data_IF_716577614925
#
_entry.id   IF_716577614925
#
_cell.length_a   1.000
_cell.length_b   1.000
_cell.length_c   1.000
_cell.angle_alpha   90.00
_cell.angle_beta   90.00
_cell.angle_gamma   90.00
#
_symmetry.space_group_name_H-M   'P 1'
#
loop_
_entity.id
_entity.type
_entity.pdbx_description
1 polymer ?
#
# COMPACT_ATOMS: atom_id res chain seq x y z
N UNK A 1 -17.72 -5.96 18.26
CA UNK A 1 -16.50 -5.76 17.84
C UNK A 1 -15.53 -4.71 18.22
N UNK A 2 -14.69 -4.94 17.90
CA UNK A 2 -13.42 -3.95 18.67
C UNK A 2 -12.99 -3.15 17.99
N UNK A 3 -13.25 -1.58 18.04
CA UNK A 3 -12.66 -0.69 17.26
C UNK A 3 -11.47 -0.60 16.81
N UNK A 4 -11.16 -0.03 15.50
CA UNK A 4 -9.46 -0.20 14.69
C UNK A 4 -9.18 0.55 15.21
N UNK A 5 -8.04 0.36 15.66
CA UNK A 5 -6.94 1.67 16.42
C UNK A 5 -5.84 2.04 15.42
N UNK A 6 -6.06 3.45 15.56
CA UNK A 6 -5.64 4.66 14.41
C UNK A 6 -4.59 5.43 14.86
N UNK A 7 -3.53 5.47 14.83
CA UNK A 7 -2.37 6.67 15.01
C UNK A 7 -2.30 7.70 13.96
N UNK A 8 -2.48 8.90 14.24
CA UNK A 8 -2.34 10.18 13.50
C UNK A 8 -0.84 10.74 14.09
N UNK A 9 -0.19 10.78 12.90
CA UNK A 9 1.04 11.72 13.26
C UNK A 9 0.66 13.21 12.18
N UNK A 10 0.82 13.94 12.55
CA UNK A 10 0.52 15.05 12.21
C UNK A 10 1.56 16.41 12.70
N UNK A 11 2.06 16.95 12.17
CA UNK A 11 2.03 18.72 12.92
C UNK A 11 1.28 19.45 13.19
N UNK A 12 0.64 19.83 11.89
CA UNK A 12 -0.61 21.03 11.97
C UNK A 12 -1.65 20.42 12.69
N UNK A 13 -1.58 20.97 14.01
CA UNK A 13 -2.51 20.68 15.11
C UNK A 13 -3.78 20.90 14.93
N UNK A 14 -4.24 21.72 13.59
CA UNK A 14 -5.77 21.81 12.85
C UNK A 14 -5.97 20.82 12.31
N UNK A 15 -5.12 20.16 11.57
CA UNK A 15 -5.41 19.24 10.97
C UNK A 15 -5.24 17.89 11.62
N UNK A 16 -4.40 17.86 11.84
CA UNK A 16 -4.80 16.79 13.11
C UNK A 16 -5.57 16.43 14.18
N UNK A 17 -6.16 17.56 14.90
CA UNK A 17 -7.50 17.87 15.62
C UNK A 17 -8.78 17.37 14.68
N UNK A 18 -8.92 17.92 13.14
CA UNK A 18 -10.00 17.77 12.13
C UNK A 18 -9.87 16.43 12.28
N UNK A 19 -8.79 15.71 11.92
CA UNK A 19 -9.03 14.01 11.53
C UNK A 19 -9.21 13.27 12.87
N UNK A 20 -8.55 13.54 13.76
CA UNK A 20 -8.76 13.07 14.84
C UNK A 20 -10.29 12.68 15.08
N UNK A 21 -11.19 14.13 15.13
CA UNK A 21 -12.39 14.35 15.85
C UNK A 21 -13.38 13.56 14.65
N UNK A 22 -12.89 13.19 13.05
CA UNK A 22 -13.77 12.87 11.86
C UNK A 22 -14.15 11.51 12.60
N UNK A 23 -12.21 10.46 12.62
CA UNK A 23 -12.70 9.41 12.25
C UNK A 23 -12.83 8.83 13.94
N UNK A 24 -12.93 9.38 15.17
CA UNK A 24 -13.96 9.26 16.52
C UNK A 24 -15.34 8.65 15.75
N UNK A 25 -15.74 9.65 14.97
CA UNK A 25 -16.97 9.78 14.87
C UNK A 25 -17.33 8.57 13.64
N UNK A 26 -16.33 7.90 13.11
CA UNK A 26 -16.52 6.76 12.31
C UNK A 26 -16.08 5.69 12.87
N UNK A 27 -16.28 5.14 14.18
CA UNK A 27 -16.09 4.04 15.44
C UNK A 27 -14.37 3.65 15.09
N UNK A 28 -13.13 4.85 14.87
CA UNK A 28 -11.89 4.62 15.36
C UNK A 28 -11.55 4.99 16.64
N UNK A 29 -10.70 4.51 17.15
CA UNK A 29 -10.02 4.53 18.20
C UNK A 29 -8.71 5.10 18.03
N UNK A 30 -8.58 6.35 18.21
CA UNK A 30 -7.29 7.38 17.73
C UNK A 30 -6.21 8.02 18.52
N UNK A 31 -4.99 7.66 18.47
CA UNK A 31 -4.12 8.68 19.10
C UNK A 31 -3.78 9.63 18.24
N UNK A 32 -3.09 10.26 18.77
CA UNK A 32 -2.41 10.94 17.68
C UNK A 32 -0.51 11.85 18.15
N UNK A 33 -0.01 11.82 17.63
CA UNK A 33 1.20 12.29 17.53
C UNK A 33 1.43 13.77 16.73
N UNK A 34 2.47 14.75 17.09
CA UNK A 34 2.18 15.93 16.77
C UNK A 34 4.09 16.00 16.14
N UNK A 35 4.86 15.15 16.07
CA UNK A 35 6.08 15.42 15.49
C UNK A 35 6.54 14.05 15.46
N UNK A 36 7.63 13.68 15.09
CA UNK A 36 8.23 12.07 14.28
C UNK A 36 9.55 11.92 15.25
N UNK A 37 9.55 12.65 16.62
CA UNK A 37 10.33 11.83 17.67
C UNK A 37 10.52 10.68 18.51
N UNK A 38 8.96 10.09 18.78
CA UNK A 38 8.58 8.83 19.47
C UNK A 38 7.89 8.28 18.69
N UNK A 39 7.15 8.90 17.29
CA UNK A 39 6.57 8.14 16.15
C UNK A 39 6.95 6.42 15.87
N UNK A 40 8.18 6.14 15.73
CA UNK A 40 8.32 4.65 15.12
C UNK A 40 8.18 3.96 16.15
N UNK A 41 8.80 4.35 17.82
CA UNK A 41 8.69 3.78 18.92
C UNK A 41 7.20 3.71 19.59
N UNK A 42 6.49 4.51 19.35
CA UNK A 42 4.93 4.35 19.38
C UNK A 42 4.32 3.52 18.74
N UNK A 43 4.87 3.79 17.15
CA UNK A 43 3.92 2.25 16.65
C UNK A 43 4.20 1.02 16.43
N UNK A 44 5.73 0.92 17.19
CA UNK A 44 6.32 -0.52 17.26
C UNK A 44 5.26 -1.12 18.60
N UNK A 45 5.26 0.06 19.52
CA UNK A 45 4.87 -1.06 20.53
C UNK A 45 2.92 -0.89 20.69
N UNK A 46 2.45 -0.11 19.59
CA UNK A 46 0.93 -0.01 20.55
C UNK A 46 0.66 -1.23 19.20
N UNK A 47 1.37 -0.86 17.74
CA UNK A 47 0.70 -1.90 17.01
C UNK A 47 -0.77 -1.82 16.41
N UNK A 48 -0.95 -0.49 16.00
CA UNK A 48 -2.16 -0.10 15.57
C UNK A 48 -2.66 -0.49 14.17
N UNK A 49 -3.95 -0.37 13.67
CA UNK A 49 -4.12 -1.50 12.54
C UNK A 49 -4.09 -0.59 11.26
N UNK A 50 -3.55 0.88 11.49
CA UNK A 50 -3.51 1.85 10.55
C UNK A 50 -2.67 3.12 11.17
N UNK A 51 -1.94 3.53 10.60
CA UNK A 51 -1.13 4.79 10.85
C UNK A 51 -1.74 5.62 9.81
N UNK A 52 -1.58 6.89 9.85
CA UNK A 52 -1.72 8.43 9.21
C UNK A 52 -0.66 9.14 9.35
N UNK A 53 0.49 9.17 8.37
CA UNK A 53 1.51 9.63 8.19
C UNK A 53 2.02 10.84 7.56
N UNK A 54 2.34 11.94 8.22
CA UNK A 54 2.71 13.02 7.19
C UNK A 54 4.22 12.87 6.86
N UNK A 55 4.29 13.03 6.04
CA UNK A 55 5.79 12.86 4.71
C UNK A 55 6.95 14.48 5.91
N UNK A 56 6.09 15.13 5.98
CA UNK A 56 6.77 16.20 6.44
C UNK A 56 7.21 16.81 8.12
N UNK A 57 7.23 15.88 8.58
CA UNK A 57 7.50 16.02 10.06
C UNK A 57 8.68 16.30 10.96
N UNK A 58 8.80 17.41 11.72
CA UNK A 58 9.48 17.82 12.57
C UNK A 58 10.38 16.70 13.12
N UNK A 59 11.58 16.59 13.62
CA UNK A 59 12.39 16.07 13.99
C UNK A 59 12.78 15.07 13.35
N UNK A 60 11.84 14.03 12.81
CA UNK A 60 12.07 12.68 11.88
C UNK A 60 11.21 12.84 10.86
N UNK A 61 11.28 12.64 9.65
CA UNK A 61 10.44 12.92 8.50
C UNK A 61 9.83 11.56 8.35
N UNK A 62 8.24 11.59 7.91
CA UNK A 62 7.72 10.35 7.30
C UNK A 62 7.90 9.01 6.94
N UNK A 63 8.84 9.30 5.86
CA UNK A 63 9.95 8.27 5.10
C UNK A 63 10.95 7.45 5.89
N UNK A 64 11.54 8.16 7.01
CA UNK A 64 12.39 7.96 8.02
C UNK A 64 11.63 6.92 9.06
N UNK A 65 10.50 7.47 9.37
CA UNK A 65 9.73 6.61 10.14
C UNK A 65 9.11 5.18 10.02
N UNK A 66 8.41 5.80 8.27
CA UNK A 66 7.92 4.52 7.63
C UNK A 66 9.18 3.06 7.75
N UNK A 67 9.98 3.50 7.03
CA UNK A 67 11.52 2.23 7.04
C UNK A 67 11.45 1.80 8.11
N UNK A 68 11.87 2.68 9.29
CA UNK A 68 12.12 1.98 10.56
C UNK A 68 11.51 1.39 10.86
N UNK A 69 9.90 1.52 10.68
CA UNK A 69 9.01 0.71 11.51
C UNK A 69 8.32 -0.22 10.66
N UNK A 70 8.56 -0.44 9.33
CA UNK A 70 7.92 -1.17 8.29
C UNK A 70 8.26 -3.04 8.24
N UNK A 71 9.30 -3.46 8.83
CA UNK A 71 10.00 -4.22 9.07
C UNK A 71 9.29 -5.49 10.00
N UNK A 72 8.49 -4.62 11.19
CA UNK A 72 8.24 -5.07 12.33
C UNK A 72 6.62 -4.91 12.48
N UNK A 73 6.30 -3.46 12.10
CA UNK A 73 5.32 -3.23 11.59
C UNK A 73 3.80 -3.72 10.36
N UNK A 74 3.29 -4.41 11.20
CA UNK A 74 2.29 -5.39 10.00
C UNK A 74 0.63 -4.34 9.87
N UNK A 75 0.83 -3.45 10.56
CA UNK A 75 -0.51 -2.39 10.17
C UNK A 75 -0.55 -1.96 8.94
N UNK A 76 -1.40 -1.27 8.52
CA UNK A 76 -1.20 -0.21 7.71
C UNK A 76 -0.93 1.01 7.80
N UNK A 77 -0.01 1.55 6.64
CA UNK A 77 0.56 2.85 6.57
C UNK A 77 0.00 3.65 5.54
N UNK A 78 -0.83 5.22 5.65
CA UNK A 78 -1.25 5.53 4.50
C UNK A 78 -0.43 6.60 5.02
N UNK A 79 0.22 7.69 3.83
CA UNK A 79 1.03 8.31 3.79
C UNK A 79 0.50 9.31 3.50
N UNK A 80 0.27 10.93 3.96
CA UNK A 80 -0.09 12.34 3.92
C UNK A 80 1.06 13.22 3.15
N UNK A 81 0.65 13.66 2.42
CA UNK A 81 1.76 14.59 1.47
C UNK A 81 0.96 15.46 1.04
N UNK A 82 1.97 16.75 1.17
CA UNK A 82 1.71 17.95 0.54
C UNK A 82 1.84 18.39 -1.55
N UNK A 83 3.20 17.21 -1.36
CA UNK A 83 3.24 17.77 -2.94
C UNK A 83 3.01 16.55 -3.70
N UNK A 84 2.65 16.60 -5.25
CA UNK A 84 1.82 16.01 -6.19
C UNK A 84 3.10 15.77 -7.01
N UNK A 85 4.34 15.89 -6.43
CA UNK A 85 5.61 16.01 -7.36
C UNK A 85 6.25 14.16 -7.48
N UNK A 86 5.99 13.56 -8.22
CA UNK A 86 6.74 11.96 -8.87
C UNK A 86 8.24 12.22 -7.64
N UNK A 87 8.62 12.00 -7.23
CA UNK A 87 9.73 11.54 -6.60
C UNK A 87 9.34 11.47 -4.44
N UNK A 88 8.27 12.47 -4.59
CA UNK A 88 7.54 12.24 -3.18
C UNK A 88 7.13 10.90 -2.87
N UNK A 89 6.15 10.68 -4.11
CA UNK A 89 5.25 9.39 -3.99
C UNK A 89 6.32 7.84 -4.00
N UNK A 90 7.01 7.80 -5.14
CA UNK A 90 8.17 7.05 -5.48
C UNK A 90 9.11 6.58 -4.29
N UNK A 91 9.95 7.83 -3.12
CA UNK A 91 10.41 7.78 -2.19
C UNK A 91 9.52 6.87 -0.73
N UNK A 92 8.06 7.72 -0.90
CA UNK A 92 7.23 6.71 -0.25
C UNK A 92 6.31 5.42 0.16
N UNK A 93 6.29 4.88 -1.64
CA UNK A 93 6.03 3.48 -2.05
C UNK A 93 7.18 2.91 -1.57
N UNK A 94 8.39 2.95 -2.53
CA UNK A 94 10.00 2.53 -1.95
C UNK A 94 10.30 2.05 -0.57
N UNK A 95 9.82 2.97 0.53
CA UNK A 95 10.05 2.68 2.04
C UNK A 95 8.82 1.69 2.54
N UNK A 96 7.65 1.32 1.84
CA UNK A 96 6.77 0.01 2.44
C UNK A 96 5.38 1.08 2.71
N UNK A 97 5.20 1.89 2.72
CA UNK A 97 3.65 2.67 2.21
C UNK A 97 3.18 1.86 1.84
N UNK A 98 1.32 1.65 2.55
CA UNK A 98 0.38 0.72 1.55
C UNK A 98 -0.15 1.59 0.66
N UNK A 99 -0.59 2.94 1.41
CA UNK A 99 -0.69 4.16 0.12
C UNK A 99 -0.56 5.59 0.50
N UNK A 100 -0.93 6.46 -0.21
CA UNK A 100 -0.66 7.90 0.06
C UNK A 100 -2.14 8.76 -0.59
N UNK A 101 -2.08 9.81 0.30
CA UNK A 101 -3.08 11.06 0.07
C UNK A 101 -2.81 12.09 -0.13
N UNK A 102 -2.86 13.44 -1.24
CA UNK A 102 -2.32 14.79 -1.04
C UNK A 102 -3.48 15.36 -0.61
N UNK A 103 -2.52 16.16 0.46
CA UNK A 103 -2.97 17.72 1.17
C UNK A 103 -3.39 18.40 -0.45
N UNK A 104 -4.43 19.29 -0.32
CA UNK A 104 -5.56 19.60 0.80
C UNK A 104 -6.44 18.09 0.86
N UNK A 105 -7.13 17.36 2.14
CA UNK A 105 -7.30 16.17 2.67
C UNK A 105 -8.59 16.84 2.25
N UNK A 106 -9.84 15.52 2.02
CA UNK A 106 -11.23 15.39 2.27
C UNK A 106 -11.30 14.31 2.82
N UNK A 107 -11.83 14.53 4.15
CA UNK A 107 -11.84 13.95 4.74
C UNK A 107 -13.06 11.97 4.72
N UNK A 108 -13.99 12.47 3.70
CA UNK A 108 -14.38 11.83 3.15
C UNK A 108 -13.59 10.15 2.29
N UNK A 109 -13.02 11.09 1.32
CA UNK A 109 -12.08 9.99 0.33
C UNK A 109 -10.97 9.15 1.33
N UNK A 110 -10.04 10.40 2.45
CA UNK A 110 -9.54 9.47 3.34
C UNK A 110 -9.99 8.48 3.76
N UNK A 111 -11.52 8.58 4.19
CA UNK A 111 -12.14 6.84 4.92
C UNK A 111 -12.47 5.89 4.28
N UNK A 112 -12.48 6.50 2.95
CA UNK A 112 -12.89 5.60 2.21
C UNK A 112 -11.91 4.04 1.26
N UNK A 113 -10.54 5.06 1.85
CA UNK A 113 -8.93 4.90 1.33
C UNK A 113 -8.71 3.77 2.88
N UNK A 114 -8.61 4.38 4.40
CA UNK A 114 -8.51 3.88 5.48
C UNK A 114 -9.56 2.52 5.57
N UNK A 115 -10.63 2.21 5.07
CA UNK A 115 -11.66 1.74 5.03
C UNK A 115 -11.05 0.25 3.87
N UNK A 116 -10.61 0.71 2.96
CA UNK A 116 -10.23 0.19 1.66
C UNK A 116 -9.32 -0.97 2.10
N UNK A 117 -8.07 -0.11 3.02
CA UNK A 117 -7.17 -0.87 3.46
C UNK A 117 -7.46 -2.04 4.70
N UNK A 118 -8.33 -1.76 5.42
CA UNK A 118 -8.51 -2.56 6.32
C UNK A 118 -9.31 -3.48 6.36
N UNK A 119 -10.53 -3.65 5.42
CA UNK A 119 -10.95 -4.23 5.18
C UNK A 119 -10.23 -5.62 4.34
N UNK A 120 -9.38 -5.37 3.51
CA UNK A 120 -8.31 -6.40 3.32
C UNK A 120 -7.86 -7.57 3.77
N UNK A 121 -7.61 -6.84 5.10
CA UNK A 121 -7.26 -7.80 6.22
C UNK A 121 -8.22 -8.69 7.20
N UNK A 122 -9.90 -8.28 6.91
CA UNK A 122 -10.40 -9.48 7.18
C UNK A 122 -11.30 -10.53 6.19
N UNK A 123 -10.67 -10.18 5.21
CA UNK A 123 -10.92 -11.15 3.99
C UNK A 123 -10.24 -12.36 4.25
N UNK A 124 -9.40 -12.51 5.04
CA UNK A 124 -7.91 -13.79 4.94
C UNK A 124 -8.45 -14.75 6.03
N UNK A 125 -9.08 -14.48 6.85
CA UNK A 125 -10.20 -16.11 7.72
C UNK A 125 -11.23 -16.81 7.31
N UNK A 126 -11.42 -17.01 5.58
CA UNK A 126 -12.25 -18.15 5.23
C UNK A 126 -11.70 -18.63 4.43
N UNK A 127 -11.80 -20.16 4.92
CA UNK A 127 -11.68 -21.52 4.12
C UNK A 127 -10.18 -21.16 2.73
N UNK A 128 -9.36 -22.99 3.29
CA UNK A 128 -8.50 -22.94 2.27
C UNK A 128 -9.22 -23.72 1.38
N UNK A 129 -9.21 -23.37 -0.25
CA UNK A 129 -9.29 -24.11 -1.17
C UNK A 129 -8.55 -23.81 -2.58
N UNK A 130 -8.02 -24.44 -3.11
CA UNK A 130 -6.92 -24.76 -3.93
C UNK A 130 -6.62 -23.77 -5.10
N UNK A 131 -7.70 -23.03 -5.36
CA UNK A 131 -8.27 -22.02 -5.99
C UNK A 131 -7.21 -20.84 -5.58
N UNK A 132 -7.12 -20.49 -4.35
CA UNK A 132 -6.11 -19.78 -3.76
C UNK A 132 -4.72 -19.69 -3.84
N UNK A 133 -4.47 -20.48 -4.44
CA UNK A 133 -2.76 -20.76 -5.09
C UNK A 133 -2.49 -20.44 -6.82
N UNK A 134 -1.52 -19.40 -7.20
CA UNK A 134 -1.20 -19.49 -8.34
C UNK A 134 0.24 -19.60 -8.54
N UNK A 135 0.56 -20.43 -9.66
CA UNK A 135 1.62 -20.87 -9.65
C UNK A 135 2.58 -20.36 -11.65
N UNK A 136 3.36 -19.72 -11.83
CA UNK A 136 4.13 -19.92 -13.07
C UNK A 136 5.46 -19.97 -13.07
N UNK A 137 5.75 -21.00 -13.47
CA UNK A 137 7.03 -22.00 -13.38
C UNK A 137 7.71 -21.93 -11.79
N UNK A 138 8.42 -20.45 -11.97
CA UNK A 138 9.19 -20.44 -10.45
C UNK A 138 8.63 -19.43 -9.57
N UNK A 139 7.57 -18.60 -10.23
CA UNK A 139 6.98 -17.95 -9.06
C UNK A 139 5.57 -18.80 -8.42
N UNK A 140 5.22 -18.47 -7.07
CA UNK A 140 4.38 -19.14 -6.36
C UNK A 140 3.85 -18.35 -5.74
N UNK A 141 2.25 -17.86 -5.68
CA UNK A 141 1.79 -16.73 -5.01
C UNK A 141 0.46 -17.63 -4.31
N UNK A 142 0.24 -17.45 -2.74
CA UNK A 142 -0.26 -18.06 -1.96
C UNK A 142 -1.05 -16.52 -1.57
N UNK A 143 -2.81 -16.50 -1.69
CA UNK A 143 -3.76 -15.47 -1.60
C UNK A 143 -3.88 -15.43 -0.15
N UNK A 144 -4.52 -16.54 0.72
CA UNK A 144 -4.37 -16.77 1.92
C UNK A 144 -3.69 -16.02 2.59
N UNK A 145 -2.24 -16.36 2.15
CA UNK A 145 -1.07 -16.17 3.32
C UNK A 145 -0.30 -14.63 3.44
N UNK A 146 -0.75 -14.18 2.08
CA UNK A 146 -0.37 -12.61 1.27
C UNK A 146 1.42 -13.36 1.17
N UNK A 147 2.15 -14.85 1.01
CA UNK A 147 3.05 -15.48 0.55
C UNK A 147 3.19 -15.09 -1.00
N UNK A 148 4.54 -14.45 -1.30
CA UNK A 148 5.07 -14.71 -2.51
C UNK A 148 6.33 -15.40 -2.56
N UNK A 149 6.64 -16.35 -3.56
CA UNK A 149 7.78 -16.69 -3.72
C UNK A 149 8.54 -17.08 -4.94
N UNK A 150 9.76 -16.69 -5.67
CA UNK A 150 10.30 -16.54 -6.50
C UNK A 150 11.50 -17.50 -6.58
N UNK A 151 11.70 -18.74 -7.51
CA UNK A 151 12.70 -19.83 -7.51
C UNK A 151 12.83 -20.64 -5.87
N UNK A 152 11.82 -20.51 -5.01
CA UNK A 152 12.05 -21.35 -4.25
C UNK A 152 12.44 -20.46 -2.76
N UNK A 153 12.70 -19.04 -3.10
CA UNK A 153 12.93 -17.44 -1.78
C UNK A 153 11.73 -17.00 -1.74
N UNK A 154 11.32 -16.79 -0.76
CA UNK A 154 10.43 -15.94 -0.14
C UNK A 154 10.60 -14.24 -0.32
N UNK A 155 9.78 -13.66 -0.81
CA UNK A 155 9.94 -12.02 -1.62
C UNK A 155 9.15 -11.45 -0.27
N UNK A 156 9.55 -10.52 0.40
CA UNK A 156 9.23 -9.51 1.16
C UNK A 156 8.23 -8.36 0.58
N UNK A 157 6.90 -8.81 0.27
CA UNK A 157 5.83 -7.81 -0.13
C UNK A 157 5.39 -7.03 0.93
N UNK A 158 4.60 -5.81 0.59
CA UNK A 158 3.55 -5.35 1.65
C UNK A 158 1.72 -6.23 0.96
N UNK A 159 1.28 -5.81 2.14
CA UNK A 159 -0.27 -6.61 1.31
C UNK A 159 -0.58 -5.64 0.29
N UNK A 160 -0.37 -4.39 -0.13
CA UNK A 160 -0.85 -4.21 -0.96
C UNK A 160 -0.39 -4.22 -2.38
N UNK A 161 1.21 -4.26 -2.57
CA UNK A 161 1.97 -5.19 -3.42
C UNK A 161 1.60 -6.58 -3.27
N UNK A 162 1.35 -7.20 -2.81
CA UNK A 162 0.95 -8.85 -2.85
C UNK A 162 -0.38 -8.53 -4.00
N UNK A 163 -1.49 -7.59 -3.13
CA UNK A 163 -2.25 -7.42 -4.31
C UNK A 163 -2.13 -7.18 -5.13
N UNK A 164 -1.80 -6.34 -5.69
CA UNK A 164 -1.57 -5.83 -7.11
C UNK A 164 -0.74 -6.91 -7.70
N UNK A 165 -0.08 -7.82 -7.06
CA UNK A 165 0.84 -8.85 -7.94
C UNK A 165 -0.25 -10.06 -8.16
N UNK A 166 -0.80 -10.39 -7.39
CA UNK A 166 -2.50 -11.35 -7.05
C UNK A 166 -2.91 -10.84 -8.40
N UNK A 167 -3.65 -9.79 -8.49
CA UNK A 167 -4.65 -9.07 -9.14
C UNK A 167 -3.85 -9.17 -10.90
N UNK A 168 -2.46 -8.94 -11.01
CA UNK A 168 -2.02 -9.12 -12.57
C UNK A 168 -2.04 -10.14 -13.15
N UNK A 169 -1.66 -11.55 -11.75
CA UNK A 169 -1.47 -12.43 -12.31
C UNK A 169 -2.72 -13.83 -11.95
N UNK A 170 -4.21 -13.32 -11.43
CA UNK A 170 -4.94 -13.80 -11.40
C UNK A 170 -5.59 -13.46 -13.25
N UNK A 171 -4.87 -12.40 -13.94
CA UNK A 171 -5.64 -12.11 -15.45
C UNK A 171 -4.22 -12.59 -16.50
N UNK A 172 -3.21 -13.42 -16.57
CA UNK A 172 -2.04 -13.72 -17.42
C UNK A 172 -2.03 -12.83 -18.27
N UNK A 173 -1.62 -12.68 -19.34
CA UNK A 173 -1.54 -12.32 -20.60
C UNK A 173 -2.82 -11.33 -20.74
N UNK A 174 -3.34 -10.94 -19.95
CA UNK A 174 -4.25 -10.07 -20.49
C UNK A 174 -4.01 -8.28 -19.60
N UNK A 175 -3.88 -7.32 -20.87
CA UNK A 175 -3.47 -6.27 -20.50
C UNK A 175 -4.40 -5.23 -19.30
N UNK A 176 -4.18 -5.20 -17.80
CA UNK A 176 -5.33 -4.33 -16.83
C UNK A 176 -4.51 -2.99 -17.40
N UNK A 177 -5.90 -1.77 -17.37
CA UNK A 177 -5.81 -0.27 -17.35
C UNK A 177 -5.85 -0.14 -15.86
N UNK A 178 -4.94 1.03 -15.51
CA UNK A 178 -4.76 1.71 -14.77
C UNK A 178 -6.17 2.39 -13.85
N UNK A 179 -7.12 2.64 -14.78
CA UNK A 179 -8.38 3.01 -14.11
C UNK A 179 -9.05 1.33 -13.68
N UNK A 180 -9.34 0.50 -14.03
CA UNK A 180 -9.27 -0.98 -13.56
C UNK A 180 -8.87 -1.56 -12.67
N UNK A 181 -7.33 -1.36 -12.38
CA UNK A 181 -6.23 -1.87 -10.97
C UNK A 181 -6.45 -0.33 -10.15
N UNK A 182 -6.73 0.65 -10.05
CA UNK A 182 -7.26 1.79 -9.48
C UNK A 182 -8.45 1.33 -8.54
N UNK A 183 -9.58 1.44 -9.35
CA UNK A 183 -10.88 0.64 -9.00
C UNK A 183 -11.03 -0.32 -8.58
N UNK A 184 -10.54 -1.81 -8.62
CA UNK A 184 -10.49 -2.71 -8.09
C UNK A 184 -9.38 -2.83 -6.83
N UNK A 185 -8.15 -2.19 -6.83
CA UNK A 185 -7.38 -2.40 -5.38
C UNK A 185 -7.58 -1.25 -4.30
N UNK A 186 -8.08 -0.22 -4.86
CA UNK A 186 -8.58 1.30 -4.03
C UNK A 186 -10.34 1.47 -3.36
N UNK A 187 -10.61 0.99 -4.49
CA UNK A 187 -12.17 1.69 -4.54
C UNK A 187 -12.65 2.87 -4.55
N UNK A 188 -11.81 3.71 -6.12
CA UNK A 188 -11.88 4.97 -6.30
C UNK A 188 -11.72 5.01 -7.58
N UNK A 189 -12.03 5.84 -8.66
CA UNK A 189 -11.88 6.34 -9.80
C UNK A 189 -10.98 6.69 -10.16
N UNK A 190 -9.66 6.59 -11.24
CA UNK A 190 -8.57 6.98 -11.44
C UNK A 190 -9.13 8.35 -12.29
N UNK A 191 -8.30 9.38 -11.61
CA UNK A 191 -8.31 10.90 -11.97
C UNK A 191 -7.45 10.75 -13.32
N UNK A 192 -6.76 10.41 -13.66
CA UNK A 192 -5.67 10.82 -14.60
C UNK A 192 -4.28 10.82 -14.23
N UNK A 193 -3.83 11.26 -12.80
CA UNK A 193 -2.94 11.53 -12.69
C UNK A 193 -2.39 11.11 -11.21
N UNK A 194 -2.90 10.04 -10.73
CA UNK A 194 -2.80 9.16 -9.46
C UNK A 194 -1.65 8.44 -9.68
N UNK A 195 -0.56 8.58 -9.45
CA UNK A 195 0.33 7.35 -9.65
C UNK A 195 1.06 6.54 -8.63
N UNK A 196 -0.19 5.99 -7.89
CA UNK A 196 0.19 5.22 -6.82
C UNK A 196 0.65 3.78 -7.58
N UNK A 197 -0.10 3.10 -8.54
CA UNK A 197 -0.24 1.80 -9.28
C UNK A 197 1.01 1.81 -9.82
N UNK A 198 1.16 3.14 -10.78
CA UNK A 198 2.58 2.54 -11.70
C UNK A 198 3.98 2.48 -10.50
N UNK A 199 3.82 3.36 -9.47
CA UNK A 199 4.83 3.49 -8.27
C UNK A 199 4.97 1.96 -7.62
N UNK A 200 3.66 1.27 -7.23
CA UNK A 200 3.94 -0.19 -6.98
C UNK A 200 4.44 -0.79 -8.30
N UNK A 201 4.27 -0.63 -9.27
CA UNK A 201 4.75 -1.47 -10.48
C UNK A 201 5.90 -1.52 -10.53
N UNK A 202 6.93 0.14 -10.32
CA UNK A 202 8.35 0.36 -10.46
C UNK A 202 8.43 -0.36 -9.40
N UNK A 203 8.15 -1.00 -7.45
CA UNK A 203 8.87 -1.62 -7.21
C UNK A 203 8.51 -3.21 -7.21
N UNK A 204 7.50 -3.37 -7.70
CA UNK A 204 7.50 -5.17 -7.87
C UNK A 204 8.19 -5.27 -9.00
N UNK A 205 8.97 -4.76 -9.93
CA UNK A 205 9.70 -4.86 -10.90
C UNK A 205 10.80 -4.93 -10.07
N UNK A 206 11.49 -3.98 -9.42
CA UNK A 206 13.06 -4.30 -8.88
C UNK A 206 12.67 -5.94 -7.71
N UNK A 207 12.09 -5.81 -6.93
CA UNK A 207 11.79 -7.26 -5.76
C UNK A 207 11.39 -8.08 -6.96
N UNK A 208 10.81 -8.49 -7.67
CA UNK A 208 11.06 -9.62 -8.80
C UNK A 208 12.01 -9.50 -9.59
N UNK A 209 12.86 -8.75 -9.46
CA UNK A 209 14.34 -9.12 -10.44
C UNK A 209 13.97 -8.75 -11.96
N UNK A 210 12.57 -7.39 -11.95
CA UNK A 210 12.69 -7.37 -13.52
C UNK A 210 12.28 -5.31 -13.85
N UNK A 211 13.36 -5.50 -13.37
CA UNK A 211 13.88 -3.48 -13.03
C UNK A 211 14.49 -3.03 -14.27
N UNK A 212 14.99 -4.37 -15.26
CA UNK A 212 15.31 -3.97 -16.67
C UNK A 212 15.01 -3.20 -17.38
N UNK A 213 15.42 -2.64 -19.05
CA UNK A 213 14.22 -2.13 -19.80
C UNK A 213 14.58 -2.46 -21.22
N UNK A 214 14.00 -3.45 -22.07
CA UNK A 214 12.24 -3.29 -21.42
C UNK A 214 11.64 -4.52 -20.86
N UNK A 215 10.95 -4.29 -19.46
CA UNK A 215 10.84 -5.39 -18.43
C UNK A 215 10.07 -6.52 -19.52
N UNK A 216 10.09 -7.65 -18.54
CA UNK A 216 9.70 -8.85 -19.34
C UNK A 216 8.72 -9.29 -18.57
N UNK A 217 8.43 -9.38 -17.22
CA UNK A 217 7.78 -9.99 -16.48
C UNK A 217 6.46 -9.34 -16.53
N UNK A 218 6.76 -8.17 -16.16
CA UNK A 218 5.17 -6.85 -15.93
C UNK A 218 5.69 -5.91 -16.40
N UNK A 219 5.07 -6.25 -18.08
CA UNK A 219 5.00 -5.56 -19.38
C UNK A 219 4.24 -3.89 -19.20
N UNK A 220 4.95 -2.82 -19.63
CA UNK A 220 3.73 -1.67 -19.92
C UNK A 220 3.61 -1.25 -21.41
N UNK A 221 2.20 -1.52 -21.65
CA UNK A 221 1.96 -1.43 -22.53
C UNK A 221 0.64 -0.42 -22.93
N UNK A 222 1.35 0.65 -23.87
CA UNK A 222 1.74 1.89 -23.94
C UNK A 222 -0.08 2.48 -24.44
N UNK A 223 -0.81 2.98 -23.38
CA UNK A 223 -2.17 3.25 -23.89
C UNK A 223 -3.03 2.91 -23.02
N UNK A 224 -2.53 1.23 -22.37
CA UNK A 224 -3.49 -0.12 -22.20
C UNK A 224 -3.11 0.05 -20.98
N UNK A 225 -2.27 -0.17 -20.56
CA UNK A 225 -2.05 -0.41 -18.75
C UNK A 225 -0.89 -1.31 -18.90
N UNK A 226 -0.64 -2.12 -17.80
CA UNK A 226 0.06 -3.34 -17.67
C UNK A 226 -0.17 -4.96 -17.60
N UNK A 227 0.42 -5.69 -18.33
CA UNK A 227 0.60 -6.77 -18.36
C UNK A 227 1.55 -8.04 -17.76
N UNK A 228 1.19 -9.11 -16.80
CA UNK A 228 1.66 -10.21 -16.43
C UNK A 228 1.95 -11.20 -17.38
N UNK A 229 2.90 -11.04 -17.53
CA UNK A 229 3.47 -12.25 -18.82
C UNK A 229 3.73 -13.74 -18.16
N UNK A 230 2.94 -14.48 -18.42
CA UNK A 230 2.58 -15.61 -17.70
C UNK A 230 3.99 -16.88 -17.95
N UNK A 231 4.63 -16.65 -19.36
CA UNK A 231 5.77 -17.57 -19.62
C UNK A 231 7.11 -16.86 -19.24
N UNK A 232 7.30 -15.70 -18.72
CA UNK A 232 8.37 -15.16 -18.19
C UNK A 232 9.03 -15.44 -16.98
N UNK A 233 8.50 -16.43 -16.16
CA UNK A 233 8.91 -16.83 -14.88
C UNK A 233 9.80 -17.70 -14.29
N UNK A 234 10.80 -17.97 -15.90
CA UNK A 234 11.67 -19.17 -15.90
C UNK A 234 13.28 -18.73 -14.57
#
# INVERSE_FOLDING_TARGET
MTKPKMIIVEDDLKLQRMLKDYFVTQDFDVSTLDDGSDAAQTILAEQPDIVLLDLMLPVTDGLTICRQTRTLFKGKILMLTASDDDFDHVAGLETGADDYVTKPIKPRVLLARVRSLLRRQEANTASIDDSDNLQFDQLVLKNTYKKCELSGAVLSLTDSEFDLLWLLASNPDTPLSRDYLTQTLRGIEYDGIDRTIDNKIVRLRKILGDDHTPAEKIQTIRGKGYLFVSTAWR
#
